data_IF_934680112437
#
_entry.id   IF_934680112437
#
_cell.length_a   1.000
_cell.length_b   1.000
_cell.length_c   1.000
_cell.angle_alpha   90.00
_cell.angle_beta   90.00
_cell.angle_gamma   90.00
#
_symmetry.space_group_name_H-M   'P 1'
#
loop_
_entity.id
_entity.type
_entity.pdbx_description
1 polymer ?
#
# COMPACT_ATOMS: atom_id res chain seq x y z
N UNK A 1 -17.65 11.06 -11.83
CA UNK A 1 -16.75 10.70 -11.90
C UNK A 1 -16.27 10.03 -13.74
N UNK A 2 -15.68 10.50 -14.14
CA UNK A 2 -15.17 9.57 -15.56
C UNK A 2 -14.75 8.22 -15.17
N UNK A 3 -16.06 7.32 -16.09
CA UNK A 3 -16.22 6.16 -16.09
C UNK A 3 -14.34 5.35 -16.67
N UNK A 4 -13.53 5.05 -15.48
CA UNK A 4 -12.22 4.68 -16.00
C UNK A 4 -12.32 3.05 -16.83
N UNK A 5 -13.08 2.57 -16.87
CA UNK A 5 -13.55 1.45 -17.10
C UNK A 5 -13.77 1.73 -18.41
N UNK A 6 -14.09 3.04 -19.43
CA UNK A 6 -14.41 2.93 -20.72
C UNK A 6 -12.96 3.64 -20.97
N UNK A 7 -11.66 4.13 -20.07
CA UNK A 7 -10.50 4.60 -20.27
C UNK A 7 -9.97 3.59 -21.42
N UNK A 8 -9.42 4.65 -22.97
CA UNK A 8 -8.50 3.27 -23.16
C UNK A 8 -7.00 3.86 -23.10
N UNK A 9 -6.29 4.64 -22.37
CA UNK A 9 -5.13 4.69 -22.10
C UNK A 9 -4.68 3.85 -21.65
N UNK A 10 -3.69 3.20 -21.87
CA UNK A 10 -3.39 2.71 -20.67
C UNK A 10 -1.92 3.04 -19.84
N UNK A 11 -1.74 2.44 -18.80
CA UNK A 11 -0.81 2.97 -18.02
C UNK A 11 0.49 1.83 -17.01
N UNK A 12 1.38 1.72 -17.82
CA UNK A 12 2.09 0.63 -17.22
C UNK A 12 2.59 1.02 -15.27
N UNK A 13 2.43 0.18 -14.97
CA UNK A 13 2.70 -0.44 -13.01
C UNK A 13 3.63 -0.88 -12.91
N UNK A 14 3.73 -1.10 -11.61
CA UNK A 14 4.54 -1.49 -10.90
C UNK A 14 4.22 -2.02 -9.25
N UNK A 15 4.03 -3.22 -9.04
CA UNK A 15 4.53 -3.76 -7.31
C UNK A 15 5.79 -3.76 -6.61
N UNK A 16 6.46 -3.09 -5.92
CA UNK A 16 7.19 -2.78 -5.15
C UNK A 16 7.65 -3.45 -3.97
N UNK A 17 8.17 -4.82 -4.19
CA UNK A 17 8.60 -5.36 -2.54
C UNK A 17 10.16 -5.41 -2.78
N UNK A 18 10.78 -5.22 -1.41
CA UNK A 18 11.90 -5.82 -1.25
C UNK A 18 12.16 -6.89 -2.05
N UNK A 19 11.68 -7.68 -2.13
CA UNK A 19 12.77 -9.45 -2.89
C UNK A 19 12.39 -8.93 -3.91
N UNK A 20 11.46 -9.03 -4.61
CA UNK A 20 10.75 -8.45 -5.99
C UNK A 20 10.04 -7.37 -6.64
N UNK A 21 10.08 -7.36 -7.77
CA UNK A 21 9.23 -6.29 -8.26
C UNK A 21 8.21 -6.89 -10.10
N UNK A 22 7.29 -6.32 -9.83
CA UNK A 22 6.26 -7.10 -10.34
C UNK A 22 5.15 -5.95 -11.48
N UNK A 23 5.13 -5.98 -12.64
CA UNK A 23 5.61 -4.86 -13.61
C UNK A 23 4.48 -5.69 -14.55
N UNK A 24 3.48 -4.63 -15.02
CA UNK A 24 2.51 -4.95 -15.77
C UNK A 24 1.71 -3.72 -16.59
N UNK A 25 0.59 -3.65 -17.13
CA UNK A 25 0.02 -2.85 -18.06
C UNK A 25 -1.42 -2.94 -17.65
N UNK A 26 -1.99 -1.87 -17.32
CA UNK A 26 -3.68 -1.66 -17.14
C UNK A 26 -4.10 -0.67 -18.51
N UNK A 27 -5.42 -1.50 -18.74
CA UNK A 27 -6.40 -0.51 -19.41
C UNK A 27 -7.75 -0.93 -18.61
N UNK A 28 -8.25 0.52 -18.60
CA UNK A 28 -10.31 0.10 -18.30
C UNK A 28 -10.04 -0.60 -16.52
N UNK A 29 -9.06 -1.22 -15.72
CA UNK A 29 -9.16 -1.22 -14.73
C UNK A 29 -8.50 -3.24 -15.09
N UNK A 30 -8.50 -3.66 -16.16
CA UNK A 30 -8.24 -4.88 -16.11
C UNK A 30 -6.48 -4.89 -16.93
N UNK A 31 -5.79 -5.64 -16.07
CA UNK A 31 -4.20 -6.20 -17.07
C UNK A 31 -4.41 -6.51 -18.12
N UNK A 32 -3.55 -6.23 -19.23
CA UNK A 32 -3.56 -6.19 -20.93
C UNK A 32 -2.09 -7.08 -21.16
N UNK A 33 -1.43 -7.36 -20.43
CA UNK A 33 -0.06 -7.96 -20.55
C UNK A 33 0.07 -8.89 -19.37
N UNK A 34 1.08 -9.86 -19.52
CA UNK A 34 1.47 -10.74 -18.85
C UNK A 34 2.34 -10.57 -17.67
N UNK A 35 2.38 -10.24 -16.33
CA UNK A 35 3.05 -9.54 -15.23
C UNK A 35 4.65 -10.39 -15.60
N UNK A 36 5.64 -9.32 -15.31
CA UNK A 36 7.26 -9.69 -15.52
C UNK A 36 7.45 -9.19 -13.90
N UNK A 37 8.05 -10.60 -13.34
CA UNK A 37 8.95 -10.47 -11.95
C UNK A 37 10.29 -10.66 -12.31
N UNK A 38 10.87 -9.73 -11.10
CA UNK A 38 12.41 -9.39 -11.06
C UNK A 38 13.01 -9.31 -10.01
N UNK A 39 14.57 -9.56 -9.35
CA UNK A 39 14.96 -9.56 -8.51
C UNK A 39 14.77 -8.29 -8.01
N UNK A 40 14.24 -7.14 -6.96
CA UNK A 40 14.20 -5.46 -6.80
C UNK A 40 15.53 -5.03 -6.63
N UNK A 41 16.23 -6.25 -6.12
CA UNK A 41 17.81 -5.80 -6.03
C UNK A 41 18.02 -4.21 -4.82
N UNK A 42 16.63 -4.02 -3.87
CA UNK A 42 16.71 -3.55 -3.10
C UNK A 42 17.79 -2.22 -2.35
N UNK A 43 18.94 -3.64 -1.88
CA UNK A 43 20.07 -3.22 -1.24
C UNK A 43 21.15 -2.12 -2.00
N UNK A 44 21.11 -2.02 -3.74
CA UNK A 44 21.93 -1.36 -4.11
C UNK A 44 20.76 -0.74 -4.99
N UNK A 45 21.20 0.63 -5.02
CA UNK A 45 19.99 1.79 -6.03
C UNK A 45 20.31 1.53 -7.12
N UNK A 46 21.89 1.43 -7.95
CA UNK A 46 22.01 1.27 -9.24
C UNK A 46 21.66 0.13 -9.96
N UNK A 47 21.48 -1.16 -9.32
CA UNK A 47 20.94 -2.13 -9.88
C UNK A 47 19.43 -2.03 -9.50
N UNK A 48 18.82 -1.53 -8.72
CA UNK A 48 17.26 -1.76 -8.13
C UNK A 48 16.57 -0.18 -9.17
N UNK A 49 17.59 0.69 -9.82
CA UNK A 49 16.96 1.23 -10.49
C UNK A 49 16.89 0.62 -11.92
N UNK A 50 17.99 -0.07 -12.89
CA UNK A 50 18.36 -0.70 -13.37
C UNK A 50 17.12 -1.60 -13.95
N UNK A 51 17.02 -2.57 -12.88
CA UNK A 51 15.73 -3.33 -12.61
C UNK A 51 14.15 -2.51 -13.31
N UNK A 52 14.07 -1.91 -12.90
CA UNK A 52 12.98 -0.93 -12.89
C UNK A 52 13.00 -0.41 -14.36
N UNK A 53 13.81 0.14 -15.08
CA UNK A 53 14.22 0.37 -16.09
C UNK A 53 13.97 -0.99 -16.92
N UNK A 54 14.61 -1.80 -16.93
CA UNK A 54 14.26 -3.24 -17.38
C UNK A 54 12.85 -3.64 -17.31
N UNK A 55 12.53 -4.11 -16.58
CA UNK A 55 10.92 -3.95 -16.29
C UNK A 55 9.97 -3.60 -17.03
N UNK A 56 9.79 -2.02 -17.03
CA UNK A 56 8.87 -1.08 -17.66
C UNK A 56 9.63 -1.73 -19.37
N UNK A 57 10.37 -1.93 -19.38
CA UNK A 57 10.83 -1.93 -21.23
C UNK A 57 10.18 -2.88 -21.03
N UNK A 58 10.19 -4.11 -20.37
CA UNK A 58 9.71 -5.16 -21.05
C UNK A 58 8.27 -5.35 -21.20
N UNK A 59 7.45 -4.73 -20.53
CA UNK A 59 6.26 -4.37 -20.08
C UNK A 59 5.91 -3.75 -21.50
N UNK A 60 6.80 -2.44 -22.04
CA UNK A 60 6.30 -1.75 -23.22
C UNK A 60 6.11 -2.86 -24.33
N UNK A 61 7.24 -3.95 -24.74
CA UNK A 61 7.75 -4.19 -25.32
C UNK A 61 6.42 -5.26 -26.10
N UNK A 62 5.75 -5.57 -24.92
CA UNK A 62 4.37 -6.05 -25.19
C UNK A 62 3.45 -5.28 -25.47
N UNK A 63 3.15 -4.25 -25.72
CA UNK A 63 2.46 -2.81 -26.13
C UNK A 63 1.82 -2.91 -27.60
N UNK A 64 0.83 -3.01 -27.99
CA UNK A 64 0.74 -2.58 -29.16
C UNK A 64 0.49 -0.81 -29.50
N UNK A 65 0.73 -0.18 -28.62
CA UNK A 65 0.94 1.07 -28.69
C UNK A 65 1.26 2.04 -27.32
N UNK A 66 1.59 3.26 -27.71
CA UNK A 66 2.75 4.12 -26.77
C UNK A 66 1.74 3.58 -25.04
N UNK A 67 1.92 3.93 -23.78
CA UNK A 67 1.30 4.11 -22.73
C UNK A 67 1.56 5.71 -22.37
N UNK A 68 0.25 5.38 -22.00
CA UNK A 68 0.25 7.47 -21.36
C UNK A 68 0.60 7.55 -20.13
N UNK A 69 1.07 6.88 -19.53
CA UNK A 69 1.84 7.25 -18.13
C UNK A 69 2.94 5.65 -17.55
N UNK A 70 3.24 6.11 -16.40
CA UNK A 70 4.06 5.13 -15.29
C UNK A 70 3.17 5.13 -14.18
N UNK A 71 2.22 4.57 -13.72
CA UNK A 71 1.48 4.85 -12.34
C UNK A 71 2.16 3.66 -10.97
N UNK A 72 2.46 3.87 -9.78
CA UNK A 72 2.97 2.75 -8.99
C UNK A 72 2.81 3.29 -7.73
N UNK A 73 2.81 2.53 -6.61
CA UNK A 73 2.67 2.89 -5.25
C UNK A 73 4.68 2.72 -4.85
N UNK A 74 5.02 3.69 -4.19
CA UNK A 74 6.28 3.36 -3.68
C UNK A 74 6.15 3.92 -2.03
N UNK A 75 7.10 3.32 -1.27
CA UNK A 75 7.11 3.39 -0.17
C UNK A 75 7.88 4.89 0.92
N UNK A 76 7.03 5.41 1.49
CA UNK A 76 7.96 7.13 1.94
C UNK A 76 8.76 6.93 3.34
N UNK A 77 9.18 8.06 3.52
CA UNK A 77 8.58 9.43 3.31
C UNK A 77 9.13 10.16 2.17
N UNK A 78 8.28 10.42 1.23
CA UNK A 78 8.41 10.82 0.00
C UNK A 78 7.77 12.00 -0.15
N UNK A 79 8.07 13.17 -1.74
CA UNK A 79 7.50 14.10 -1.87
C UNK A 79 7.16 13.35 -3.20
N UNK A 80 5.86 12.97 -3.36
CA UNK A 80 5.10 12.16 -4.32
C UNK A 80 4.78 12.96 -5.71
N UNK A 81 3.91 14.33 -4.81
CA UNK A 81 3.91 15.27 -6.35
C UNK A 81 5.08 15.54 -7.09
N UNK A 82 6.46 15.67 -6.43
CA UNK A 82 7.28 15.75 -6.96
C UNK A 82 8.41 14.01 -7.68
N UNK A 83 8.06 13.11 -6.95
CA UNK A 83 8.22 11.95 -7.48
C UNK A 83 9.92 11.54 -6.52
N UNK A 84 10.03 12.40 -5.48
CA UNK A 84 11.66 11.98 -4.91
C UNK A 84 11.10 10.94 -3.62
N UNK A 85 12.17 9.66 -4.01
CA UNK A 85 11.80 9.35 -2.52
C UNK A 85 13.59 9.73 -1.27
N UNK A 86 12.81 10.31 -0.47
CA UNK A 86 13.95 10.23 0.76
C UNK A 86 13.49 9.26 2.21
N UNK A 87 14.74 9.85 2.90
CA UNK A 87 14.59 8.88 4.21
C UNK A 87 14.77 7.61 4.38
N UNK A 88 14.57 6.82 5.46
CA UNK A 88 14.72 5.73 5.84
C UNK A 88 13.69 4.90 5.54
N UNK A 89 14.28 3.99 4.31
CA UNK A 89 12.62 3.03 3.92
C UNK A 89 13.58 1.81 4.23
N UNK A 90 12.99 0.74 5.24
CA UNK A 90 13.00 -0.77 5.92
C UNK A 90 13.45 -1.53 4.54
N UNK A 91 12.09 -1.78 3.41
CA UNK A 91 12.59 -2.55 2.36
C UNK A 91 13.49 -1.72 1.60
N UNK A 92 13.68 -0.74 1.26
CA UNK A 92 14.20 -0.15 0.39
C UNK A 92 15.54 1.00 0.58
N UNK A 93 16.67 0.19 1.47
CA UNK A 93 17.55 1.22 2.48
C UNK A 93 18.66 1.43 1.32
N UNK A 94 18.78 1.33 0.07
CA UNK A 94 18.98 2.03 -0.87
C UNK A 94 19.06 3.08 -1.37
N UNK A 95 18.18 3.57 -0.99
CA UNK A 95 17.13 5.08 -1.11
C UNK A 95 17.22 6.24 -0.49
N UNK A 96 17.93 5.96 0.95
CA UNK A 96 18.13 6.65 2.21
C UNK A 96 18.51 7.42 1.96
N UNK A 97 19.38 8.78 1.18
CA UNK A 97 20.07 9.46 0.55
C UNK A 97 19.56 10.27 -0.80
N UNK A 98 18.23 10.00 -0.69
CA UNK A 98 17.11 10.66 -1.84
C UNK A 98 17.45 10.23 -2.95
N UNK A 99 16.45 10.25 -4.05
CA UNK A 99 16.40 9.50 -5.19
C UNK A 99 14.99 10.13 -5.69
N UNK A 100 15.40 10.95 -7.09
CA UNK A 100 14.86 11.69 -8.06
C UNK A 100 14.00 10.37 -8.34
N UNK A 101 13.21 9.49 -8.07
CA UNK A 101 12.56 8.11 -9.06
C UNK A 101 11.72 8.95 -10.17
N UNK A 102 10.69 9.54 -9.86
CA UNK A 102 10.03 9.82 -11.00
C UNK A 102 10.18 10.88 -12.15
N UNK A 103 11.45 11.87 -11.98
CA UNK A 103 12.14 12.51 -12.59
C UNK A 103 12.87 11.83 -14.01
N UNK A 104 14.10 10.69 -13.12
CA UNK A 104 14.65 9.70 -13.56
C UNK A 104 13.50 8.95 -14.60
N UNK A 105 12.69 7.99 -13.82
CA UNK A 105 11.72 7.24 -14.82
C UNK A 105 11.47 8.29 -16.17
N UNK A 106 10.65 9.46 -16.20
CA UNK A 106 10.27 10.17 -17.12
C UNK A 106 11.62 10.60 -17.88
N UNK A 107 12.40 11.26 -17.58
CA UNK A 107 13.23 10.94 -18.65
C UNK A 107 13.91 9.82 -19.13
N UNK A 108 13.70 8.47 -18.51
CA UNK A 108 13.89 6.98 -19.65
C UNK A 108 13.04 6.86 -20.60
N UNK A 109 11.56 7.28 -20.35
CA UNK A 109 10.55 6.69 -20.75
C UNK A 109 9.89 7.96 -21.82
N UNK A 110 10.30 8.92 -21.21
CA UNK A 110 9.67 10.42 -22.33
C UNK A 110 7.96 10.20 -22.20
N UNK A 111 7.75 9.63 -20.95
CA UNK A 111 6.24 9.91 -20.71
C UNK A 111 5.96 10.17 -19.15
N UNK A 112 4.72 10.86 -18.66
CA UNK A 112 4.45 11.35 -17.35
C UNK A 112 4.80 9.55 -16.32
N UNK A 113 5.17 10.30 -14.95
CA UNK A 113 5.72 9.22 -13.91
C UNK A 113 4.84 9.77 -12.61
N UNK A 114 3.85 8.85 -12.23
CA UNK A 114 3.22 9.27 -11.14
C UNK A 114 3.58 8.09 -9.96
N UNK A 115 4.23 8.47 -8.78
CA UNK A 115 4.34 7.89 -7.96
C UNK A 115 3.56 8.44 -6.21
N UNK A 116 2.81 7.73 -6.02
CA UNK A 116 2.26 7.92 -4.60
C UNK A 116 2.68 6.70 -3.51
N UNK A 117 1.79 7.27 -2.37
CA UNK A 117 1.95 5.89 -1.15
C UNK A 117 0.93 5.01 -1.30
N UNK A 118 1.17 3.93 -0.90
CA UNK A 118 0.36 2.41 -1.18
C UNK A 118 -1.07 2.47 -0.39
N UNK A 119 -1.24 3.22 1.15
CA UNK A 119 -2.36 3.23 1.67
C UNK A 119 -3.48 4.31 0.30
N UNK A 120 -2.68 5.32 0.23
CA UNK A 120 -3.23 6.43 -0.72
C UNK A 120 -4.04 6.09 -2.16
N UNK A 121 -3.14 5.05 -3.03
CA UNK A 121 -3.38 4.17 -3.67
C UNK A 121 -4.61 3.12 -3.57
N UNK A 122 -4.27 2.45 -2.30
CA UNK A 122 -5.41 1.53 -2.37
C UNK A 122 -6.68 2.21 -1.43
N UNK A 123 -6.72 3.18 -1.24
CA UNK A 123 -8.17 4.19 -0.85
C UNK A 123 -8.47 4.50 -1.95
N UNK A 124 -7.70 5.25 -3.03
CA UNK A 124 -8.17 5.48 -3.73
C UNK A 124 -8.94 4.70 -5.23
N UNK A 125 -8.54 3.66 -5.63
CA UNK A 125 -8.64 2.70 -6.09
C UNK A 125 -10.36 1.98 -5.47
N UNK A 126 -10.01 1.97 -4.36
CA UNK A 126 -11.57 1.70 -3.57
C UNK A 126 -12.40 2.69 -3.85
N UNK A 127 -11.93 4.35 -3.77
CA UNK A 127 -13.20 4.94 -3.93
C UNK A 127 -13.54 5.26 -5.59
N UNK A 128 -12.77 4.30 -6.30
CA UNK A 128 -12.81 4.85 -8.15
C UNK A 128 -13.66 3.44 -8.84
N UNK A 129 -13.42 2.60 -7.94
CA UNK A 129 -13.63 1.28 -8.29
C UNK A 129 -14.03 -0.26 -7.69
N UNK A 130 -13.92 0.26 -6.26
CA UNK A 130 -14.12 -0.77 -5.56
C UNK A 130 -15.52 -0.94 -4.52
N UNK A 131 -15.12 -0.49 -3.06
CA UNK A 131 -16.19 -0.67 -1.95
C UNK A 131 -17.47 0.98 -2.24
N UNK A 132 -16.72 2.04 -2.49
CA UNK A 132 -17.37 3.18 -2.39
C UNK A 132 -18.40 3.20 -3.76
N UNK A 133 -17.98 3.18 -4.76
CA UNK A 133 -19.41 2.70 -5.76
C UNK A 133 -20.21 1.79 -5.69
N UNK A 134 -19.25 0.94 -5.17
CA UNK A 134 -20.68 -0.78 -4.70
C UNK A 134 -21.50 -0.35 -3.45
N UNK A 135 -21.20 0.53 -2.47
CA UNK A 135 -21.90 1.34 -1.54
C UNK A 135 -23.25 2.12 -1.83
N UNK A 136 -22.68 3.05 -3.06
CA UNK A 136 -23.41 4.13 -3.66
C UNK A 136 -24.97 3.33 -4.62
N UNK A 137 -24.17 2.10 -5.26
CA UNK A 137 -25.50 1.26 -6.00
C UNK A 137 -26.54 0.77 -5.02
N UNK A 138 -25.83 0.26 -3.86
CA UNK A 138 -27.03 -0.23 -3.07
C UNK A 138 -27.65 0.56 -2.35
N UNK A 139 -27.32 1.67 -2.02
CA UNK A 139 -28.12 2.50 -1.51
C UNK A 139 -29.25 2.93 -2.83
N UNK A 140 -28.75 3.41 -4.19
CA UNK A 140 -29.57 3.80 -5.01
C UNK A 140 -30.70 2.32 -5.02
N UNK A 141 -30.21 1.32 -4.83
CA UNK A 141 -31.28 0.06 -5.37
C UNK A 141 -32.34 -0.13 -4.39
N UNK A 142 -31.83 0.56 -3.46
CA UNK A 142 -32.93 0.75 -2.28
C UNK A 142 -33.32 1.81 -1.95
N UNK A 143 -33.68 2.61 -2.93
CA UNK A 143 -34.47 3.87 -3.00
C UNK A 143 -33.48 5.28 -1.89
N UNK A 144 -32.63 5.15 -1.79
CA UNK A 144 -31.90 5.66 -0.51
C UNK A 144 -31.17 7.00 -1.44
N UNK A 145 -31.88 8.30 -0.85
CA UNK A 145 -30.64 9.54 -1.71
C UNK A 145 -29.64 9.67 -1.16
N UNK A 146 -29.04 9.46 -0.43
CA UNK A 146 -27.78 9.29 0.22
C UNK A 146 -26.56 8.77 -0.92
N UNK A 147 -25.82 9.20 -1.22
CA UNK A 147 -24.50 9.43 -1.56
C UNK A 147 -23.09 9.68 -0.98
N UNK A 148 -22.32 8.59 -0.59
CA UNK A 148 -21.07 9.06 -0.03
C UNK A 148 -19.99 9.33 -0.97
N UNK A 149 -19.17 10.29 -0.83
CA UNK A 149 -17.81 10.63 -1.97
C UNK A 149 -16.38 10.42 -0.94
N UNK A 150 -16.95 10.30 0.28
CA UNK A 150 -15.70 10.37 1.01
C UNK A 150 -15.18 9.24 1.64
N UNK A 151 -13.99 8.61 1.71
CA UNK A 151 -13.33 7.26 2.21
C UNK A 151 -12.28 7.58 3.16
N UNK A 152 -12.35 7.05 3.90
CA UNK A 152 -10.59 6.74 4.57
C UNK A 152 -10.83 5.20 4.53
N UNK A 153 -9.13 4.56 3.67
CA UNK A 153 -8.87 3.19 3.53
C UNK A 153 -7.73 3.19 4.64
N UNK A 154 -7.64 1.69 5.47
CA UNK A 154 -6.49 1.50 6.06
C UNK A 154 -5.84 0.16 5.71
N UNK A 155 -4.58 -0.15 5.38
CA UNK A 155 -4.07 -1.25 5.12
C UNK A 155 -3.20 -1.54 6.17
N UNK A 156 -3.62 -2.52 6.47
CA UNK A 156 -2.56 -3.63 7.66
C UNK A 156 -1.82 -4.80 7.39
N UNK A 157 -0.15 -4.39 6.92
CA UNK A 157 0.59 -4.90 6.40
C UNK A 157 1.73 -5.52 7.09
N UNK A 158 3.12 -5.11 7.06
CA UNK A 158 4.04 -5.03 7.81
C UNK A 158 4.29 -3.07 8.28
N UNK A 159 3.42 -2.73 7.72
CA UNK A 159 3.21 -1.22 8.27
C UNK A 159 1.56 -0.91 8.60
N UNK A 160 1.75 0.07 8.94
CA UNK A 160 -0.36 0.10 9.14
C UNK A 160 -0.33 2.25 8.22
N UNK A 161 -0.91 1.79 7.10
CA UNK A 161 -1.47 2.96 5.53
C UNK A 161 -2.53 3.08 6.03
N UNK A 162 -2.18 4.61 5.74
CA UNK A 162 -3.98 5.07 6.02
C UNK A 162 -3.99 6.12 4.53
N UNK A 163 -5.01 5.82 3.77
CA UNK A 163 -5.74 6.85 2.57
C UNK A 163 -6.76 7.56 3.20
N UNK A 164 -6.90 9.01 2.83
CA UNK A 164 -7.94 9.73 2.72
C UNK A 164 -8.42 10.20 1.43
N UNK A 165 -9.88 9.59 1.14
CA UNK A 165 -10.65 10.27 -0.33
C UNK A 165 -11.38 11.29 0.14
N UNK A 166 -11.60 12.74 -0.11
CA UNK A 166 -12.25 13.79 0.22
C UNK A 166 -12.90 14.30 -1.50
N UNK A 167 -14.25 14.22 -1.30
CA UNK A 167 -14.87 14.37 -2.55
C UNK A 167 -14.51 13.69 -3.87
N UNK A 168 -14.37 13.01 -3.22
CA UNK A 168 -13.34 11.61 -4.52
C UNK A 168 -12.10 12.19 -5.21
N UNK A 169 -11.15 12.99 -4.30
CA UNK A 169 -9.96 13.31 -5.18
C UNK A 169 -9.38 13.03 -3.74
N UNK A 170 -8.19 11.99 -3.66
CA UNK A 170 -7.07 11.90 -2.89
C UNK A 170 -6.54 13.31 -2.18
N UNK A 171 -6.80 12.92 -0.94
CA UNK A 171 -5.62 14.10 0.30
C UNK A 171 -4.68 13.83 0.65
N UNK A 172 -3.98 14.15 0.56
CA UNK A 172 -2.01 13.70 0.93
C UNK A 172 -1.77 14.90 1.99
N UNK A 173 -2.76 15.88 2.63
CA UNK A 173 -2.20 16.73 3.32
C UNK A 173 -1.21 17.96 2.85
N UNK A 174 -0.55 18.42 3.44
CA UNK A 174 0.60 19.37 3.33
C UNK A 174 1.77 18.50 2.98
N UNK A 175 1.87 17.48 3.69
CA UNK A 175 3.07 17.23 3.63
C UNK A 175 3.12 15.73 2.66
N UNK A 176 2.38 15.76 1.93
CA UNK A 176 1.98 14.19 1.04
C UNK A 176 1.72 13.33 1.72
N UNK A 177 1.23 13.44 3.03
CA UNK A 177 0.97 11.87 3.96
C UNK A 177 -0.37 12.46 5.04
N UNK A 178 -1.12 11.88 5.05
CA UNK A 178 -2.29 11.78 6.30
C UNK A 178 -2.42 11.08 7.04
N UNK A 179 -1.19 9.69 7.38
CA UNK A 179 -0.97 8.57 8.08
C UNK A 179 -0.53 8.97 9.28
N UNK A 180 -1.35 8.33 10.13
CA UNK A 180 -1.42 8.43 11.60
C UNK A 180 -0.27 7.35 12.59
N UNK A 181 -0.02 6.66 11.33
CA UNK A 181 1.38 5.62 11.91
C UNK A 181 2.33 6.07 12.81
N UNK A 182 2.76 7.33 12.85
CA UNK A 182 3.62 8.11 13.38
C UNK A 182 3.40 8.28 14.76
N UNK A 183 2.05 8.52 15.32
CA UNK A 183 1.89 9.23 16.13
C UNK A 183 2.36 8.22 17.54
N UNK A 184 2.51 8.59 18.87
CA UNK A 184 2.92 7.53 19.49
C UNK A 184 2.44 6.40 20.29
N UNK A 185 2.30 5.20 20.41
CA UNK A 185 1.96 4.10 20.59
C UNK A 185 0.99 5.01 22.39
N UNK A 186 -0.43 4.73 22.28
CA UNK A 186 -0.94 5.04 23.62
C UNK A 186 -0.44 4.31 25.23
N UNK A 187 0.17 3.00 24.53
CA UNK A 187 0.37 1.96 26.26
C UNK A 187 1.92 1.99 26.14
N UNK A 188 2.30 2.63 25.25
CA UNK A 188 4.09 2.21 25.11
C UNK A 188 4.75 3.92 24.30
N UNK A 189 4.79 4.88 24.89
CA UNK A 189 4.69 6.02 24.60
C UNK A 189 6.01 6.26 23.87
N UNK A 190 7.11 5.50 23.70
CA UNK A 190 8.78 5.27 23.05
C UNK A 190 8.88 4.69 22.18
N UNK A 191 7.58 4.25 21.72
CA UNK A 191 6.97 3.77 20.06
C UNK A 191 6.31 4.44 19.20
N UNK A 192 5.93 4.44 18.21
CA UNK A 192 4.81 4.34 17.39
C UNK A 192 3.77 3.75 17.32
N UNK A 193 2.55 3.89 16.75
CA UNK A 193 1.66 3.76 17.06
C UNK A 193 0.80 2.12 16.37
N UNK A 194 1.95 2.37 14.96
CA UNK A 194 2.23 1.26 13.59
C UNK A 194 3.09 -0.20 14.72
N UNK A 195 3.64 -0.30 15.62
CA UNK A 195 4.68 -0.93 16.26
C UNK A 195 2.91 -1.70 17.11
N UNK A 196 1.90 -1.42 17.15
CA UNK A 196 0.75 -1.73 17.62
C UNK A 196 -0.57 -1.84 16.45
N UNK A 197 -0.31 -1.64 15.55
CA UNK A 197 -1.60 -1.85 14.72
C UNK A 197 -0.80 -2.95 13.52
N UNK A 198 0.13 -3.22 12.91
CA UNK A 198 0.85 -3.92 12.54
C UNK A 198 0.69 -5.72 12.19
N UNK A 199 1.18 -6.64 11.43
CA UNK A 199 1.23 -7.43 11.14
C UNK A 199 2.78 -8.43 12.33
N UNK A 200 3.83 -7.10 12.60
CA UNK A 200 4.75 -7.10 13.41
C UNK A 200 4.08 -7.14 15.55
N UNK A 201 3.46 -6.20 15.18
CA UNK A 201 2.49 -6.29 16.69
C UNK A 201 1.63 -7.58 17.12
N UNK A 202 0.84 -8.51 15.94
CA UNK A 202 0.58 -9.09 16.53
C UNK A 202 1.36 -10.46 16.83
N UNK A 203 2.52 -10.49 15.77
CA UNK A 203 3.53 -11.68 15.92
C UNK A 203 3.83 -11.50 17.65
N UNK A 204 4.52 -10.51 17.57
CA UNK A 204 5.68 -9.83 19.28
C UNK A 204 4.40 -10.39 20.12
N UNK A 205 3.28 -9.53 20.32
CA UNK A 205 2.26 -9.82 21.47
C UNK A 205 2.02 -11.15 21.38
N UNK A 206 1.66 -12.29 20.46
CA UNK A 206 1.41 -13.74 21.00
C UNK A 206 2.60 -14.36 21.57
N UNK A 207 3.75 -13.54 21.24
CA UNK A 207 5.52 -14.17 21.50
C UNK A 207 5.22 -13.70 22.56
N UNK A 208 5.25 -12.65 23.08
CA UNK A 208 5.02 -11.97 24.37
C UNK A 208 4.64 -12.70 25.60
N UNK A 209 3.56 -12.96 25.27
CA UNK A 209 2.16 -13.33 26.49
C UNK A 209 2.12 -15.05 25.83
N UNK A 210 2.46 -15.87 24.89
CA UNK A 210 2.38 -17.30 24.99
C UNK A 210 4.11 -17.91 25.84
N UNK A 211 4.93 -17.05 25.39
CA UNK A 211 6.11 -17.83 25.25
C UNK A 211 7.20 -18.81 24.13
N UNK A 212 5.90 -18.50 23.04
CA UNK A 212 6.10 -19.61 22.38
C UNK A 212 7.57 -19.05 21.15
N UNK A 213 8.20 -20.24 20.74
CA UNK A 213 9.20 -19.59 19.90
C UNK A 213 9.68 -19.92 18.63
N UNK A 214 8.41 -20.32 17.85
CA UNK A 214 8.29 -20.50 16.45
C UNK A 214 8.30 -19.36 15.96
N UNK A 215 8.30 -18.98 14.63
CA UNK A 215 8.78 -17.33 13.83
C UNK A 215 6.97 -17.88 12.98
N UNK A 216 5.82 -17.31 13.18
CA UNK A 216 4.39 -17.78 12.97
C UNK A 216 3.82 -16.40 12.52
N UNK A 217 3.18 -16.70 11.45
CA UNK A 217 2.68 -15.93 10.78
C UNK A 217 1.46 -15.06 11.24
N UNK A 218 0.98 -14.45 10.91
CA UNK A 218 -0.35 -13.76 11.69
C UNK A 218 -1.74 -15.03 11.12
N UNK A 219 -1.75 -15.76 10.16
CA UNK A 219 -2.47 -16.32 9.44
C UNK A 219 -2.30 -17.99 10.80
N UNK A 220 -1.06 -18.53 11.04
CA UNK A 220 -0.72 -19.13 12.03
C UNK A 220 -1.91 -19.02 13.74
N UNK A 221 -1.53 -17.67 13.93
CA UNK A 221 -1.76 -17.08 15.22
C UNK A 221 -3.20 -17.12 15.29
N UNK A 222 -3.96 -16.65 14.13
CA UNK A 222 -5.33 -16.83 14.01
C UNK A 222 -5.94 -18.32 14.23
N UNK A 223 -5.62 -19.26 13.34
CA UNK A 223 -5.22 -20.80 13.22
C UNK A 223 -5.88 -21.03 14.69
N UNK A 224 -4.31 -20.67 15.70
CA UNK A 224 -4.25 -20.97 16.90
C UNK A 224 -5.58 -20.48 17.86
N UNK A 225 -6.05 -18.98 17.61
CA UNK A 225 -7.22 -18.30 18.08
C UNK A 225 -8.27 -19.13 18.01
N UNK A 226 -8.46 -19.80 16.57
CA UNK A 226 -9.47 -20.52 16.41
C UNK A 226 -9.49 -21.81 16.65
N UNK A 227 -8.16 -22.29 17.23
CA UNK A 227 -8.32 -23.80 17.80
C UNK A 227 -8.20 -24.74 16.44
N UNK A 228 -7.66 -24.77 15.36
CA UNK A 228 -7.21 -25.42 14.17
C UNK A 228 -5.33 -25.36 14.11
N UNK A 229 -4.85 -24.93 14.96
CA UNK A 229 -3.12 -24.82 14.90
C UNK A 229 -2.80 -24.88 16.42
N UNK A 230 -1.81 -25.83 17.03
CA UNK A 230 -1.66 -25.98 18.50
C UNK A 230 -0.94 -24.57 18.67
N UNK A 231 -1.10 -24.02 20.15
CA UNK A 231 -0.55 -23.07 20.86
C UNK A 231 -1.40 -22.67 21.49
N UNK A 232 -1.31 -20.97 22.61
CA UNK A 232 -1.60 -20.59 23.21
C UNK A 232 -2.94 -19.91 22.69
N UNK A 233 -4.07 -20.55 22.95
CA UNK A 233 -5.23 -19.96 22.23
C UNK A 233 -5.65 -18.79 23.13
N UNK A 234 -5.04 -18.73 24.02
CA UNK A 234 -6.12 -17.12 25.05
C UNK A 234 -4.86 -16.22 24.79
N UNK A 235 -3.45 -16.24 24.24
CA UNK A 235 -2.07 -15.64 23.98
C UNK A 235 -2.71 -15.18 22.14
N UNK A 236 -3.28 -15.99 21.88
CA UNK A 236 -3.65 -15.71 20.25
C UNK A 236 -4.65 -14.59 19.99
N UNK A 237 -5.91 -14.93 20.62
CA UNK A 237 -7.17 -13.97 21.30
C UNK A 237 -6.73 -12.56 21.88
N UNK A 238 -5.82 -12.76 22.60
CA UNK A 238 -5.13 -11.43 22.94
C UNK A 238 -4.66 -10.57 22.04
N UNK A 239 -4.09 -11.32 21.06
CA UNK A 239 -2.89 -10.13 20.42
C UNK A 239 -3.76 -9.71 19.71
N UNK A 240 -4.83 -10.34 18.79
CA UNK A 240 -5.88 -9.69 18.26
C UNK A 240 -6.98 -8.60 18.69
N UNK A 241 -6.82 -8.95 19.60
CA UNK A 241 -8.22 -7.92 20.53
C UNK A 241 -7.14 -6.56 21.05
N UNK A 242 -5.79 -6.52 21.41
CA UNK A 242 -4.94 -5.61 21.53
C UNK A 242 -4.72 -4.86 20.34
N UNK A 243 -4.37 -5.29 18.79
CA UNK A 243 -4.39 -4.65 17.78
C UNK A 243 -5.30 -4.26 17.85
N UNK A 244 -7.16 -5.03 17.81
CA UNK A 244 -7.92 -4.13 17.41
C UNK A 244 -8.24 -2.98 18.63
N UNK A 245 -8.17 -2.70 19.21
CA UNK A 245 -7.89 -1.59 20.19
C UNK A 245 -6.98 -0.15 20.26
N UNK A 246 -6.01 -0.74 19.43
CA UNK A 246 -5.07 0.55 19.42
C UNK A 246 -5.61 0.82 17.63
N UNK A 247 -6.27 -0.05 16.93
CA UNK A 247 -6.61 0.31 15.82
C UNK A 247 -7.71 1.42 15.98
N UNK A 248 -8.77 1.04 17.20
CA UNK A 248 -9.74 1.98 17.11
C UNK A 248 -9.22 3.25 17.74
N UNK A 249 -8.31 3.51 18.50
CA UNK A 249 -7.66 4.24 19.31
C UNK A 249 -6.58 4.66 18.04
N UNK A 250 -6.21 5.15 17.05
CA UNK A 250 -5.72 5.40 15.87
C UNK A 250 -6.40 5.78 15.04
N UNK A 251 -8.15 5.47 14.63
CA UNK A 251 -9.21 5.78 14.08
C UNK A 251 -10.10 7.16 14.50
N UNK A 252 -10.16 6.53 16.15
CA UNK A 252 -11.27 7.95 16.65
C UNK A 252 -10.00 8.65 17.55
N UNK A 253 -9.90 10.33 17.05
CA UNK A 253 -9.12 11.49 17.58
C UNK A 253 -9.81 11.60 19.11
#
# INVERSE_FOLDING_TARGET
MANFRTDSRIVMTLDANSAVMVFGAMQGGEFIVEPITLDANSHDLELCLQTMVKGFRMVRDQLDRQPAAISFAFPGPADYPNGIIYGYLLNFPSFRNGVALGPYLRKKFGIPVYINNDGDLFAYGEALGGVLPEINERLELSGSSKRYRNLLGYVFGDGFGVGMIVNGMMNRGDNSCVETCYFPHSKRPDIIIEEGVSIRAVKRVYKELSGDGRDLEPKDIFDIAEGRLEGSREAAVQAFAEMGELTGEAIIP
#
